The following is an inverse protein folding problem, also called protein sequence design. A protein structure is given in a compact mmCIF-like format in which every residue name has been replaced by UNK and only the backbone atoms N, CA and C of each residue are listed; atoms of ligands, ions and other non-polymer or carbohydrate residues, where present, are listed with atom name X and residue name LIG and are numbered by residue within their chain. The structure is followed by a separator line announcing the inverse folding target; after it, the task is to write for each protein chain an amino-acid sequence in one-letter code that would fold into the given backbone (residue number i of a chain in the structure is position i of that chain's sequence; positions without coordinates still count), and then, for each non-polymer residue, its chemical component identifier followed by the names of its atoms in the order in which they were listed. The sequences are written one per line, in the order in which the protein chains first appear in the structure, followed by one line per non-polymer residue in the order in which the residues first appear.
data_IF_964636295677
#
_entry.id   IF_964636295677
#
_cell.length_a   1.000
_cell.length_b   1.000
_cell.length_c   1.000
_cell.angle_alpha   90.00
_cell.angle_beta   90.00
_cell.angle_gamma   90.00
#
_symmetry.space_group_name_H-M   'P 1'
#
loop_
_entity.id
_entity.type
_entity.pdbx_description
1 polymer ?
#
# COMPACT_ATOMS: atom_id res chain seq x y z
N UNK A 1 21.27 4.02 1.18
CA UNK A 1 20.26 4.40 2.81
C UNK A 1 20.17 3.62 3.39
N UNK A 2 20.24 3.02 4.52
CA UNK A 2 19.48 2.44 5.22
C UNK A 2 17.87 2.45 5.55
N UNK A 3 17.49 3.90 6.08
CA UNK A 3 16.28 3.81 5.99
C UNK A 3 15.32 3.57 4.38
N UNK A 4 16.03 4.69 3.57
CA UNK A 4 14.76 4.33 2.42
C UNK A 4 14.40 2.80 2.09
N UNK A 5 15.37 1.79 2.12
CA UNK A 5 14.80 0.38 2.63
C UNK A 5 14.48 -0.53 3.45
N UNK A 6 13.94 0.36 4.57
CA UNK A 6 13.19 -0.15 5.51
C UNK A 6 11.45 0.42 5.19
N UNK A 7 11.34 1.77 4.70
CA UNK A 7 10.21 2.46 4.00
C UNK A 7 9.75 1.41 2.88
N UNK A 8 10.87 1.43 2.04
CA UNK A 8 10.02 0.12 1.25
C UNK A 8 9.78 -0.89 1.64
N UNK A 9 10.18 -1.69 2.04
CA UNK A 9 10.07 -3.23 2.51
C UNK A 9 8.63 -2.95 3.36
N UNK A 10 8.43 -1.76 4.23
CA UNK A 10 7.68 -1.47 5.44
C UNK A 10 5.94 -1.47 4.48
N UNK A 11 6.07 -0.94 3.39
CA UNK A 11 5.08 -0.43 2.44
C UNK A 11 4.74 -1.27 1.49
N UNK A 12 5.53 -1.84 1.19
CA UNK A 12 5.65 -2.72 -0.19
C UNK A 12 5.26 -4.45 -0.18
N UNK A 13 6.57 -4.67 0.87
CA UNK A 13 6.45 -6.08 0.96
C UNK A 13 6.42 -6.81 2.59
N UNK A 14 5.92 -6.02 3.76
CA UNK A 14 5.32 -6.38 4.84
C UNK A 14 3.86 -5.99 4.63
N UNK A 15 3.61 -7.88 5.28
CA UNK A 15 2.18 -7.38 5.72
C UNK A 15 1.64 -7.30 6.83
N UNK A 16 0.37 -7.22 6.92
CA UNK A 16 -0.40 -6.61 8.13
C UNK A 16 -1.80 -7.59 8.61
N UNK A 17 -1.97 -8.15 9.62
CA UNK A 17 -3.23 -8.81 10.01
C UNK A 17 -4.32 -7.79 10.05
N UNK A 18 -4.42 -6.91 10.53
CA UNK A 18 -4.67 -5.45 10.21
C UNK A 18 -5.48 -5.06 9.51
N UNK A 19 -4.48 -5.26 8.32
CA UNK A 19 -4.93 -4.88 7.10
C UNK A 19 -5.52 -6.06 6.41
N UNK A 20 -5.72 -7.30 6.96
CA UNK A 20 -6.33 -8.31 6.13
C UNK A 20 -5.50 -8.90 5.89
N UNK A 21 -4.18 -9.32 5.88
CA UNK A 21 -2.70 -10.22 5.02
C UNK A 21 -2.56 -9.29 4.24
N UNK A 22 -3.12 -7.82 4.04
CA UNK A 22 -1.83 -7.22 2.82
C UNK A 22 -0.99 -6.36 2.65
N UNK A 23 -0.25 -5.66 2.24
CA UNK A 23 0.79 -4.35 2.53
C UNK A 23 -0.14 -3.16 2.55
N UNK A 24 0.38 -2.18 3.60
CA UNK A 24 -0.25 -1.09 3.43
C UNK A 24 0.08 -0.67 2.07
N UNK A 25 0.23 -0.65 0.77
CA UNK A 25 0.32 0.06 0.09
C UNK A 25 -0.76 -0.84 -1.12
N UNK A 26 -0.62 -1.78 -1.37
CA UNK A 26 -1.74 -2.80 -1.78
C UNK A 26 -3.55 -2.66 -1.13
N UNK A 27 -3.43 -2.24 0.55
CA UNK A 27 -4.26 -1.67 1.16
C UNK A 27 -5.04 -0.39 0.49
N UNK A 28 -3.94 0.68 0.25
CA UNK A 28 -4.19 2.02 0.28
C UNK A 28 -4.77 2.28 -1.58
N UNK A 29 -4.35 1.06 -2.32
CA UNK A 29 -4.61 1.42 -3.70
C UNK A 29 -5.87 0.56 -4.07
N UNK A 30 -6.70 -0.46 -3.37
CA UNK A 30 -7.62 -1.17 -2.76
C UNK A 30 -8.62 -0.10 -2.58
N UNK A 31 -8.06 0.78 -1.54
CA UNK A 31 -9.32 2.15 -1.01
C UNK A 31 -9.41 2.61 -2.28
N UNK A 32 -8.60 3.32 -3.08
CA UNK A 32 -8.44 4.62 -3.69
C UNK A 32 -9.31 3.75 -5.64
N UNK A 33 -9.33 2.60 -5.54
CA UNK A 33 -10.25 2.12 -6.82
C UNK A 33 -11.59 1.55 -6.24
N UNK A 34 -11.72 1.90 -4.60
CA UNK A 34 -13.14 1.88 -4.66
C UNK A 34 -13.61 3.39 -4.51
N UNK A 35 -13.03 4.67 -4.16
CA UNK A 35 -13.39 5.71 -4.25
C UNK A 35 -13.20 6.44 -5.91
N UNK A 36 -12.19 5.90 -6.35
CA UNK A 36 -11.99 6.79 -7.89
C UNK A 36 -12.78 5.69 -9.14
N UNK A 37 -14.17 5.47 -8.97
CA UNK A 37 -13.90 4.58 -10.26
C UNK A 37 -13.98 5.11 -11.54
N UNK A 38 -13.34 6.40 -11.47
CA UNK A 38 -12.73 6.78 -13.26
C UNK A 38 -11.16 7.16 -13.38
N UNK A 39 -10.49 6.38 -11.95
CA UNK A 39 -9.14 5.84 -12.28
C UNK A 39 -8.08 6.97 -12.82
N UNK A 40 -8.13 8.41 -12.53
CA UNK A 40 -7.38 9.39 -12.80
C UNK A 40 -6.31 9.18 -11.78
N UNK A 41 -5.36 8.52 -11.76
CA UNK A 41 -3.97 8.29 -11.40
C UNK A 41 -2.76 9.78 -12.11
N UNK A 42 -2.81 10.76 -10.99
CA UNK A 42 -1.43 11.97 -10.80
C UNK A 42 -0.32 10.93 -11.34
#
# INVERSE_FOLDING_TARGET
LATLNWVDWFNKKRVHSALGYVSPFEFEAMYYDKINPLGQVA
#
